data_IF_507211304308
#
_entry.id   IF_507211304308
#
_cell.length_a   1.000
_cell.length_b   1.000
_cell.length_c   1.000
_cell.angle_alpha   90.00
_cell.angle_beta   90.00
_cell.angle_gamma   90.00
#
_symmetry.space_group_name_H-M   'P 1'
#
loop_
_entity.id
_entity.type
_entity.pdbx_description
1 polymer ?
#
# COMPACT_ATOMS: atom_id res chain seq x y z
N UNK A 1 -3.62 7.49 -13.82
CA UNK A 1 -3.49 6.92 -14.02
C UNK A 1 -2.28 6.54 -14.01
N UNK A 2 -1.90 5.24 -13.82
CA UNK A 2 -0.20 4.78 -13.69
C UNK A 2 0.38 5.14 -15.13
N UNK A 3 1.55 5.57 -14.92
CA UNK A 3 2.53 5.66 -15.85
C UNK A 3 3.03 4.39 -16.51
N UNK A 4 2.88 3.52 -17.87
CA UNK A 4 3.21 2.51 -18.59
C UNK A 4 4.35 2.33 -18.46
N UNK A 5 5.64 3.54 -18.51
CA UNK A 5 6.71 3.05 -18.34
C UNK A 5 7.30 2.35 -17.16
N UNK A 6 6.53 2.35 -15.99
CA UNK A 6 6.89 1.32 -14.79
C UNK A 6 7.00 0.15 -15.25
N UNK A 7 5.60 -0.24 -15.71
CA UNK A 7 5.56 -1.57 -15.98
C UNK A 7 5.47 -2.58 -14.68
N UNK A 8 4.59 -2.16 -13.65
CA UNK A 8 4.94 -2.81 -12.37
C UNK A 8 4.04 -4.14 -12.57
N UNK A 9 4.50 -5.04 -11.59
CA UNK A 9 3.69 -6.31 -11.30
C UNK A 9 2.81 -6.68 -10.69
N UNK A 10 2.16 -5.62 -9.80
CA UNK A 10 0.96 -5.45 -9.35
C UNK A 10 0.85 -4.18 -8.24
N UNK A 11 0.09 -3.94 -7.72
CA UNK A 11 -0.55 -2.84 -6.70
C UNK A 11 -1.10 -2.75 -5.40
N UNK A 12 -0.44 -2.19 -4.86
CA UNK A 12 -1.15 -2.61 -3.56
C UNK A 12 -2.25 -0.67 -3.36
N UNK A 13 -3.12 -0.64 -3.29
CA UNK A 13 -4.32 0.46 -2.78
C UNK A 13 -4.92 0.36 -1.62
N UNK A 14 -4.68 1.93 -1.27
CA UNK A 14 -5.14 1.83 0.49
C UNK A 14 -5.44 3.61 0.41
N UNK A 15 -6.17 3.73 1.70
CA UNK A 15 -6.86 5.14 2.33
C UNK A 15 -6.49 4.92 3.48
N UNK A 16 -6.14 6.31 4.15
CA UNK A 16 -5.77 6.08 6.01
C UNK A 16 -7.03 6.87 6.06
N UNK A 17 -7.80 6.69 7.26
CA UNK A 17 -8.94 7.46 7.81
C UNK A 17 -8.81 7.86 9.09
N UNK A 18 -8.60 8.87 9.71
CA UNK A 18 -8.14 9.16 10.98
C UNK A 18 -7.43 9.50 11.37
N UNK A 19 -6.85 9.78 12.47
CA UNK A 19 -5.46 10.41 12.49
C UNK A 19 -4.74 9.13 13.19
N UNK A 20 -5.21 8.16 13.75
CA UNK A 20 -4.93 6.18 14.39
C UNK A 20 -4.26 5.99 13.37
N UNK A 21 -4.83 6.03 11.88
CA UNK A 21 -4.31 5.46 10.70
C UNK A 21 -3.33 6.20 10.13
N UNK A 22 -3.24 7.18 10.56
CA UNK A 22 -1.81 8.02 9.93
C UNK A 22 -2.29 9.19 8.97
N UNK A 23 -3.78 9.30 8.80
CA UNK A 23 -4.31 10.61 8.46
C UNK A 23 -4.04 11.54 8.88
N UNK A 24 -3.03 12.79 7.98
CA UNK A 24 -2.35 13.82 8.50
C UNK A 24 -2.87 15.29 7.77
N UNK A 25 -3.85 14.93 6.74
CA UNK A 25 -4.58 15.54 5.86
C UNK A 25 -5.74 15.29 6.14
N UNK A 26 -6.82 16.25 6.37
CA UNK A 26 -8.27 15.43 6.91
C UNK A 26 -9.11 15.53 5.84
N UNK A 27 -8.53 14.90 4.17
CA UNK A 27 -9.62 14.66 3.15
C UNK A 27 -9.24 13.65 2.45
N UNK A 28 -10.10 13.29 1.73
CA UNK A 28 -9.78 11.45 1.08
C UNK A 28 -8.14 11.74 0.32
N UNK A 29 -7.57 10.77 0.43
CA UNK A 29 -6.43 10.50 -0.64
C UNK A 29 -6.24 9.07 -0.41
N UNK A 30 -6.38 8.60 -1.80
CA UNK A 30 -6.00 7.56 -1.73
C UNK A 30 -4.56 7.16 -2.71
N UNK A 31 -3.96 6.27 -2.11
CA UNK A 31 -2.80 5.91 -2.22
C UNK A 31 -2.58 4.58 -3.46
N UNK A 32 -1.97 4.95 -4.42
CA UNK A 32 -1.73 3.51 -5.30
C UNK A 32 -0.04 3.50 -5.26
N UNK A 33 0.03 1.99 -4.91
CA UNK A 33 1.57 2.26 -5.17
C UNK A 33 2.13 1.13 -5.89
N UNK A 34 2.73 0.87 -6.89
CA UNK A 34 2.90 -0.02 -8.20
C UNK A 34 3.95 -1.14 -7.36
N UNK A 35 3.91 -1.96 -6.84
CA UNK A 35 4.45 -3.10 -6.36
C UNK A 35 5.44 -4.02 -7.63
N UNK A 36 6.67 -4.19 -7.58
CA UNK A 36 7.42 -5.05 -8.09
C UNK A 36 8.24 -5.78 -7.89
N UNK A 37 8.58 -7.85 -7.99
CA UNK A 37 8.65 -8.77 -8.05
C UNK A 37 10.14 -8.41 -6.99
N UNK A 38 10.27 -8.89 -5.77
CA UNK A 38 11.22 -8.69 -5.07
C UNK A 38 11.48 -7.58 -4.46
N UNK A 39 11.03 -6.58 -4.88
CA UNK A 39 10.93 -5.01 -3.59
C UNK A 39 10.93 -5.74 -2.05
N UNK A 40 9.98 -6.22 -1.53
CA UNK A 40 10.23 -6.98 -0.23
C UNK A 40 10.70 -8.49 -0.47
N UNK A 41 10.92 -8.74 1.14
CA UNK A 41 11.00 -10.00 0.83
C UNK A 41 9.58 -11.35 1.15
N UNK A 42 8.76 -10.52 2.07
CA UNK A 42 7.54 -11.49 2.22
C UNK A 42 6.28 -10.24 1.92
N UNK A 43 5.84 -10.20 0.76
CA UNK A 43 5.14 -9.49 0.81
C UNK A 43 3.63 -10.29 0.64
N UNK A 44 3.28 -11.30 1.70
CA UNK A 44 1.90 -12.09 1.79
C UNK A 44 1.21 -11.13 2.60
N UNK A 45 -0.46 -10.82 2.30
CA UNK A 45 -0.85 -9.69 3.42
C UNK A 45 -0.81 -8.29 3.05
N UNK A 46 0.11 -8.12 2.62
CA UNK A 46 -0.03 -6.73 1.10
C UNK A 46 -0.11 -5.60 2.24
N UNK A 47 -1.45 -4.75 2.09
CA UNK A 47 -1.65 -3.53 2.44
C UNK A 47 -2.11 -4.00 4.33
N UNK A 48 -2.30 -5.09 4.90
CA UNK A 48 -2.32 -5.54 6.50
C UNK A 48 -1.02 -5.05 6.74
N UNK A 49 -0.14 -5.01 6.31
CA UNK A 49 1.54 -4.86 7.01
C UNK A 49 1.61 -3.40 7.72
N UNK A 50 0.56 -3.19 7.91
CA UNK A 50 0.72 -1.62 8.57
C UNK A 50 0.44 -1.96 10.11
N UNK A 51 0.21 -3.00 10.49
CA UNK A 51 0.37 -3.71 11.82
C UNK A 51 1.13 -4.88 11.74
N UNK A 52 2.56 -4.80 11.49
CA UNK A 52 3.28 -6.44 11.25
C UNK A 52 2.60 -7.58 11.71
N UNK A 53 2.38 -7.88 13.21
CA UNK A 53 1.89 -8.74 13.42
C UNK A 53 0.63 -9.31 12.93
N UNK A 54 -0.04 -8.42 12.25
CA UNK A 54 -1.19 -8.73 11.54
C UNK A 54 -1.65 -8.66 10.52
N UNK A 55 -0.25 -8.78 9.47
CA UNK A 55 -0.16 -8.86 7.93
C UNK A 55 -0.67 -10.01 7.56
N UNK A 56 -0.15 -11.13 7.84
CA UNK A 56 0.03 -12.68 7.16
C UNK A 56 -1.55 -13.33 7.86
N UNK A 57 -2.32 -13.89 6.82
CA UNK A 57 -3.12 -14.28 6.97
C UNK A 57 -3.72 -15.56 6.39
#
# INVERSE_FOLDING_TARGET
KIDDRFNPDGYNIGINVNKAAGQSVFHVHMHIIPRYQGDVQNPKGGVRGVIPNKQKY
#
